data_IF_851828758372
#
_entry.id   IF_851828758372
#
_cell.length_a   1.000
_cell.length_b   1.000
_cell.length_c   1.000
_cell.angle_alpha   90.00
_cell.angle_beta   90.00
_cell.angle_gamma   90.00
#
_symmetry.space_group_name_H-M   'P 1'
#
loop_
_entity.id
_entity.type
_entity.pdbx_description
1 polymer ?
#
# COMPACT_ATOMS: atom_id res chain seq x y z
N UNK A 1 -5.86 -10.49 -11.02
CA UNK A 1 -6.38 -10.93 -10.29
C UNK A 1 -7.93 -10.79 -10.79
N UNK A 2 -8.81 -12.26 -11.39
CA UNK A 2 -10.01 -12.20 -12.09
C UNK A 2 -10.96 -12.38 -10.90
N UNK A 3 -11.60 -11.73 -10.70
CA UNK A 3 -12.59 -11.77 -9.32
C UNK A 3 -14.11 -11.84 -9.79
N UNK A 4 -14.87 -13.28 -9.68
CA UNK A 4 -16.10 -13.32 -10.35
C UNK A 4 -17.08 -13.69 -8.95
N UNK A 5 -18.66 -12.84 -9.27
CA UNK A 5 -19.18 -12.78 -8.02
C UNK A 5 -19.22 -11.76 -7.22
N UNK A 6 -18.20 -10.57 -7.42
CA UNK A 6 -17.81 -9.45 -6.87
C UNK A 6 -18.31 -8.45 -7.39
N UNK A 7 -19.00 -7.30 -6.84
CA UNK A 7 -19.26 -5.76 -7.58
C UNK A 7 -18.08 -4.94 -7.26
N UNK A 8 -17.16 -4.91 -8.27
CA UNK A 8 -15.87 -3.47 -8.43
C UNK A 8 -15.93 -2.53 -8.31
N UNK A 9 -17.53 -2.12 -8.82
CA UNK A 9 -17.75 -0.79 -9.29
C UNK A 9 -17.39 0.46 -8.17
N UNK A 10 -17.65 -0.22 -6.84
CA UNK A 10 -17.15 0.93 -5.48
C UNK A 10 -15.49 0.86 -5.59
N UNK A 11 -14.91 -0.34 -5.58
CA UNK A 11 -13.41 -0.01 -5.56
C UNK A 11 -12.42 0.50 -6.88
N UNK A 12 -13.10 0.44 -8.45
CA UNK A 12 -13.13 1.20 -9.34
C UNK A 12 -13.14 2.51 -8.92
N UNK A 13 -14.42 3.06 -8.21
CA UNK A 13 -14.69 4.48 -7.92
C UNK A 13 -13.01 4.98 -6.84
N UNK A 14 -13.47 4.51 -5.75
CA UNK A 14 -12.23 4.79 -4.70
C UNK A 14 -10.96 4.88 -5.46
N UNK A 15 -10.32 3.90 -6.26
CA UNK A 15 -9.03 4.25 -6.96
C UNK A 15 -8.97 5.39 -7.71
N UNK A 16 -9.62 5.59 -8.57
CA UNK A 16 -9.88 7.07 -9.18
C UNK A 16 -9.94 7.98 -8.48
N UNK A 17 -10.60 8.13 -7.65
CA UNK A 17 -10.56 8.88 -6.59
C UNK A 17 -9.07 9.48 -5.75
N UNK A 18 -8.17 8.14 -5.42
CA UNK A 18 -6.90 8.19 -4.90
C UNK A 18 -6.19 8.88 -6.13
N UNK A 19 -6.36 8.38 -7.58
CA UNK A 19 -5.53 9.28 -8.45
C UNK A 19 -5.78 10.43 -8.54
N UNK A 20 -6.62 11.21 -8.32
CA UNK A 20 -6.79 13.06 -8.08
C UNK A 20 -6.44 12.86 -6.79
N UNK A 21 -6.18 12.55 -6.00
CA UNK A 21 -5.59 12.73 -4.50
C UNK A 21 -4.18 12.89 -4.40
N UNK A 22 -3.52 12.09 -5.32
CA UNK A 22 -1.96 11.76 -5.70
C UNK A 22 -1.64 12.76 -6.43
N UNK A 23 -2.57 13.06 -7.23
CA UNK A 23 -1.79 13.73 -8.57
C UNK A 23 -2.05 15.67 -7.73
N UNK A 24 -2.84 15.28 -7.13
CA UNK A 24 -2.97 17.03 -6.29
C UNK A 24 -1.95 17.06 -5.46
N UNK A 25 -1.70 16.01 -4.86
CA UNK A 25 -1.01 16.39 -3.90
C UNK A 25 0.65 16.52 -4.41
N UNK A 26 1.31 15.90 -5.10
CA UNK A 26 2.21 16.13 -6.33
C UNK A 26 2.26 17.19 -6.51
N UNK A 27 1.06 17.74 -7.38
CA UNK A 27 0.99 19.44 -7.81
C UNK A 27 1.55 20.35 -6.75
N UNK A 28 1.51 19.78 -5.21
CA UNK A 28 1.54 20.51 -4.17
C UNK A 28 3.21 19.84 -3.34
N UNK A 29 3.97 19.38 -4.36
CA UNK A 29 5.33 18.95 -3.65
C UNK A 29 5.41 18.00 -3.32
N UNK A 30 3.94 17.21 -2.49
CA UNK A 30 4.15 16.27 -1.85
C UNK A 30 3.95 15.10 -2.20
N UNK A 31 4.64 14.39 -2.09
CA UNK A 31 5.11 12.82 -2.74
C UNK A 31 4.88 11.55 -1.44
N UNK A 32 3.54 11.13 -1.63
CA UNK A 32 3.27 10.22 -0.42
C UNK A 32 3.61 9.17 -0.59
N UNK A 33 3.97 8.61 -1.92
CA UNK A 33 4.60 7.22 -2.10
C UNK A 33 3.36 5.92 -2.24
N UNK A 34 2.17 6.71 -2.87
CA UNK A 34 1.06 5.91 -2.66
C UNK A 34 1.32 5.15 -4.00
N UNK A 35 0.59 3.63 -3.46
CA UNK A 35 0.78 2.55 -4.71
C UNK A 35 -0.34 2.31 -5.47
N UNK A 36 -0.79 2.61 -6.14
CA UNK A 36 -2.33 2.97 -6.77
C UNK A 36 -2.40 1.54 -7.64
N UNK A 37 -3.04 0.71 -7.24
CA UNK A 37 -3.41 -0.08 -8.45
C UNK A 37 -4.51 -0.25 -9.60
N UNK A 38 -4.79 -0.88 -10.36
CA UNK A 38 -6.03 -0.60 -11.54
C UNK A 38 -6.90 -1.70 -11.01
N UNK A 39 -8.36 -0.96 -10.97
CA UNK A 39 -9.29 -2.02 -10.89
C UNK A 39 -10.12 -1.85 -12.17
N UNK A 40 -10.06 -2.73 -12.90
CA UNK A 40 -11.36 -2.61 -13.70
C UNK A 40 -12.91 -3.59 -13.52
N UNK A 41 -14.01 -3.05 -12.97
CA UNK A 41 -15.66 -3.61 -13.14
C UNK A 41 -16.13 -3.56 -14.43
N UNK A 42 -16.04 -4.60 -14.49
CA UNK A 42 -16.49 -5.50 -15.63
C UNK A 42 -17.94 -5.31 -16.55
N UNK A 43 -19.05 -6.22 -15.12
CA UNK A 43 -20.47 -5.87 -14.78
C UNK A 43 -20.56 -5.16 -13.52
N UNK A 44 -21.53 -5.71 -12.86
CA UNK A 44 -22.31 -5.62 -11.56
C UNK A 44 -21.48 -7.13 -10.63
N UNK A 45 -21.31 -7.69 -11.11
CA UNK A 45 -20.62 -8.82 -10.81
C UNK A 45 -19.34 -9.26 -11.17
N UNK A 46 -18.92 -8.98 -11.71
CA UNK A 46 -17.04 -9.73 -12.35
C UNK A 46 -16.35 -8.36 -12.41
N UNK A 47 -14.98 -8.45 -12.26
CA UNK A 47 -13.83 -7.21 -12.66
C UNK A 47 -12.24 -8.20 -12.50
N UNK A 48 -11.73 -7.10 -12.91
CA UNK A 48 -10.28 -7.29 -12.46
C UNK A 48 -9.61 -6.90 -11.49
N UNK A 49 -8.37 -6.89 -10.84
CA UNK A 49 -7.93 -5.99 -9.87
C UNK A 49 -6.48 -6.58 -10.42
N UNK A 50 -5.52 -5.73 -10.44
CA UNK A 50 -4.24 -5.71 -10.53
C UNK A 50 -3.48 -6.43 -9.24
N UNK A 51 -2.48 -7.23 -9.98
CA UNK A 51 -1.82 -7.58 -8.53
C UNK A 51 -0.37 -6.87 -7.91
N UNK A 52 -0.65 -5.93 -6.89
CA UNK A 52 1.06 -5.29 -6.64
C UNK A 52 2.17 -6.27 -6.73
N UNK A 53 3.01 -6.28 -7.21
CA UNK A 53 4.18 -6.73 -6.89
C UNK A 53 5.12 -7.41 -5.60
N UNK A 54 5.39 -7.65 -5.58
CA UNK A 54 6.32 -8.29 -4.16
C UNK A 54 5.51 -7.23 -2.68
N UNK A 55 4.54 -7.01 -2.99
CA UNK A 55 3.36 -6.84 -1.36
C UNK A 55 3.17 -7.83 -0.79
N UNK A 56 3.37 -7.35 0.81
CA UNK A 56 2.86 -8.73 1.19
C UNK A 56 1.59 -8.45 2.77
N UNK A 57 1.08 -8.79 2.95
CA UNK A 57 0.29 -8.62 4.56
C UNK A 57 0.98 -8.54 5.36
N UNK A 58 0.62 -7.32 6.30
CA UNK A 58 1.08 -7.26 7.21
C UNK A 58 0.96 -8.24 8.66
N UNK A 59 -0.46 -9.02 8.19
CA UNK A 59 -0.80 -10.37 8.50
C UNK A 59 0.34 -11.40 8.39
N UNK A 60 0.98 -11.68 7.08
CA UNK A 60 1.76 -12.61 6.88
C UNK A 60 2.83 -11.98 7.11
N UNK A 61 3.41 -11.07 6.99
CA UNK A 61 4.41 -10.14 7.95
C UNK A 61 5.17 -10.46 9.09
N UNK A 62 4.00 -10.30 9.95
CA UNK A 62 3.87 -10.91 11.79
C UNK A 62 4.24 -11.87 11.65
N UNK A 63 3.52 -12.73 11.32
CA UNK A 63 3.91 -14.44 11.10
C UNK A 63 4.98 -14.80 10.72
N UNK A 64 5.65 -14.42 9.60
CA UNK A 64 7.19 -15.01 9.11
C UNK A 64 8.66 -13.88 9.38
N UNK A 65 8.27 -12.69 10.53
CA UNK A 65 8.97 -12.16 11.12
C UNK A 65 8.90 -11.91 12.32
N UNK A 66 8.48 -12.81 13.29
CA UNK A 66 8.81 -13.10 14.74
C UNK A 66 7.49 -11.47 15.39
N UNK A 67 6.65 -11.94 14.59
CA UNK A 67 5.59 -10.28 14.87
C UNK A 67 5.98 -8.75 14.70
N UNK A 68 7.44 -8.56 14.24
CA UNK A 68 7.89 -7.03 13.75
C UNK A 68 7.89 -7.07 12.50
N UNK A 69 7.27 -5.75 11.77
CA UNK A 69 7.33 -5.24 10.63
C UNK A 69 9.20 -4.95 10.75
N UNK A 70 10.29 -4.80 11.19
CA UNK A 70 11.12 -4.48 11.28
C UNK A 70 12.15 -5.31 10.72
N UNK A 71 12.16 -6.80 11.20
CA UNK A 71 12.56 -7.63 10.46
C UNK A 71 12.53 -8.08 9.17
N UNK A 72 11.35 -8.01 8.81
CA UNK A 72 10.63 -7.65 6.97
C UNK A 72 11.98 -6.52 6.17
N UNK A 73 11.76 -5.42 6.94
CA UNK A 73 12.58 -4.38 6.25
C UNK A 73 14.55 -4.41 6.09
N UNK A 74 14.57 -5.24 7.67
CA UNK A 74 16.30 -5.74 7.45
C UNK A 74 16.76 -6.44 6.43
N UNK A 75 15.34 -7.70 6.41
CA UNK A 75 15.86 -8.65 5.40
C UNK A 75 15.60 -7.78 3.70
N UNK A 76 14.91 -6.74 3.50
CA UNK A 76 14.91 -6.07 2.49
C UNK A 76 15.89 -5.44 2.13
N UNK A 77 16.22 -5.03 2.45
CA UNK A 77 17.83 -3.77 3.04
C UNK A 77 18.68 -4.10 1.81
N UNK A 78 19.27 -3.25 0.77
CA UNK A 78 20.23 -3.40 0.12
C UNK A 78 21.61 -2.96 1.07
N UNK A 79 22.36 -4.07 0.92
CA UNK A 79 23.67 -4.28 1.36
C UNK A 79 24.69 -2.92 1.56
N UNK A 80 24.23 -1.73 0.03
CA UNK A 80 25.21 -0.55 -0.21
C UNK A 80 24.02 0.67 0.25
N UNK A 81 23.18 0.52 1.02
CA UNK A 81 22.25 1.43 1.10
C UNK A 81 22.96 1.96 2.92
N UNK A 82 22.35 3.57 2.62
CA UNK A 82 22.53 3.88 4.01
C UNK A 82 21.41 3.23 4.97
N UNK A 83 21.91 3.37 5.87
CA UNK A 83 21.06 2.42 7.38
C UNK A 83 20.57 3.44 8.26
N UNK A 84 19.63 2.85 8.36
CA UNK A 84 18.95 3.87 9.81
C UNK A 84 19.41 3.66 11.14
N UNK A 85 18.81 4.47 12.35
CA UNK A 85 19.32 4.28 13.46
C UNK A 85 18.70 2.51 14.23
N UNK A 86 17.41 2.20 13.36
CA UNK A 86 17.18 0.93 13.71
C UNK A 86 17.73 -0.40 12.82
N UNK A 87 18.70 -0.42 12.03
CA UNK A 87 19.57 -1.08 11.78
C UNK A 87 19.09 -1.27 9.74
N UNK A 88 18.61 -0.76 9.44
CA UNK A 88 17.97 -1.21 7.48
C UNK A 88 17.74 0.09 6.78
N UNK A 89 17.32 0.08 5.69
CA UNK A 89 17.59 0.89 4.78
C UNK A 89 16.80 2.28 5.15
N UNK A 90 17.65 3.34 5.24
CA UNK A 90 16.78 4.69 5.13
C UNK A 90 15.84 5.06 4.04
N UNK A 91 15.63 4.82 2.91
CA UNK A 91 14.61 4.98 2.09
C UNK A 91 13.46 4.07 2.24
N UNK A 92 13.83 2.87 2.80
CA UNK A 92 12.65 1.97 3.27
C UNK A 92 11.72 2.58 4.37
N UNK A 93 12.52 2.95 5.22
CA UNK A 93 11.49 3.94 6.37
C UNK A 93 10.94 5.28 6.06
N UNK A 94 11.40 6.14 4.52
CA UNK A 94 11.08 6.78 4.28
C UNK A 94 9.57 6.93 3.90
N UNK A 95 9.58 5.76 2.53
CA UNK A 95 8.40 5.42 1.67
C UNK A 95 7.27 4.88 2.90
N UNK A 96 7.68 4.09 3.61
CA UNK A 96 7.12 3.43 4.53
C UNK A 96 6.01 4.35 5.36
N UNK A 97 6.96 5.80 5.94
CA UNK A 97 6.52 6.84 6.90
C UNK A 97 5.50 7.07 5.73
N UNK A 98 5.42 7.91 4.51
CA UNK A 98 4.84 8.47 3.82
C UNK A 98 3.90 8.63 3.18
N UNK A 99 3.96 6.76 2.79
CA UNK A 99 2.82 6.08 2.38
C UNK A 99 1.92 5.86 3.14
N UNK A 100 2.05 5.39 4.74
CA UNK A 100 1.42 5.80 6.15
C UNK A 100 0.68 6.44 6.00
N UNK A 101 1.43 7.55 6.11
CA UNK A 101 0.58 9.82 6.33
C UNK A 101 -0.60 9.40 5.15
N UNK A 102 -0.09 9.12 4.03
CA UNK A 102 -1.24 9.58 2.85
C UNK A 102 -2.23 8.39 3.14
N UNK A 103 -2.25 7.44 3.38
CA UNK A 103 -3.09 6.56 3.23
C UNK A 103 -3.73 6.67 4.38
N UNK A 104 -3.07 6.88 5.48
CA UNK A 104 -3.83 7.37 7.34
C UNK A 104 -4.88 8.19 7.16
N UNK A 105 -4.25 9.86 6.13
CA UNK A 105 -5.11 11.01 5.81
C UNK A 105 -6.25 11.13 4.74
N UNK A 106 -6.03 9.72 3.75
CA UNK A 106 -7.20 9.22 2.80
C UNK A 106 -8.28 8.69 3.04
N UNK A 107 -7.97 7.40 4.20
CA UNK A 107 -8.63 6.39 4.95
C UNK A 107 -9.73 7.32 5.85
N UNK A 108 -9.33 8.58 6.65
CA UNK A 108 -10.08 9.26 7.14
C UNK A 108 -10.85 10.32 6.39
N UNK A 109 -10.71 10.74 5.55
CA UNK A 109 -11.42 11.27 4.97
C UNK A 109 -12.37 11.38 3.73
N UNK A 110 -12.37 9.58 3.46
CA UNK A 110 -13.06 8.40 2.43
C UNK A 110 -13.84 8.19 3.33
N UNK A 111 -13.64 7.94 4.71
CA UNK A 111 -14.31 7.00 5.45
C UNK A 111 -14.45 5.04 5.12
N UNK A 112 -13.18 5.22 4.73
CA UNK A 112 -12.38 3.71 4.56
C UNK A 112 -12.97 2.79 5.63
N UNK A 113 -13.51 1.55 5.79
CA UNK A 113 -13.87 0.81 7.00
C UNK A 113 -12.74 -0.12 6.40
N UNK A 114 -12.86 -1.26 7.67
CA UNK A 114 -12.65 -2.67 7.23
C UNK A 114 -11.09 -2.78 7.02
N UNK A 115 -10.52 -1.63 8.25
CA UNK A 115 -9.03 -1.74 8.32
C UNK A 115 -8.33 -2.93 9.29
N UNK A 116 -8.09 -3.99 8.62
CA UNK A 116 -7.77 -4.89 9.17
C UNK A 116 -5.84 -5.16 8.77
N UNK A 117 -5.50 -5.89 9.33
CA UNK A 117 -3.73 -6.28 9.34
C UNK A 117 -3.56 -7.25 7.68
N UNK A 118 -4.84 -7.60 6.66
CA UNK A 118 -5.01 -8.53 5.75
C UNK A 118 -5.41 -7.61 5.09
N UNK A 119 -5.72 -6.51 5.42
CA UNK A 119 -6.31 -5.56 3.86
C UNK A 119 -5.05 -4.24 3.83
N UNK A 120 -4.09 -4.84 4.77
CA UNK A 120 -3.11 -3.75 5.18
C UNK A 120 -1.93 -4.27 3.84
N UNK A 121 -1.03 -3.75 3.37
CA UNK A 121 -0.14 -4.62 3.00
C UNK A 121 1.25 -3.32 2.48
N UNK A 122 2.24 -4.40 2.45
CA UNK A 122 3.60 -3.29 2.41
C UNK A 122 4.69 -3.89 1.26
N UNK A 123 4.99 -3.01 0.94
CA UNK A 123 5.66 -3.73 -0.37
C UNK A 123 7.11 -4.09 -0.09
N UNK A 124 8.27 -4.72 -0.57
CA UNK A 124 9.91 -4.67 -0.49
C UNK A 124 10.28 -3.32 0.21
N UNK A 125 10.16 -2.38 -0.17
CA UNK A 125 10.88 -1.23 -0.31
C UNK A 125 9.84 -0.19 0.10
N UNK A 126 9.02 -0.53 0.91
CA UNK A 126 8.55 0.31 2.32
C UNK A 126 7.20 0.73 2.42
#
# INVERSE_FOLDING_TARGET
MYKSGDDLRQDHLVIQILYIIDNIWKRYGLDLKLTLYRVLALSTNDGLIEFVDHAESISSIKKNYKGEIKGYFINNSSPYSRVTALGFDIQILENFISSCAGYSVITYILGIGDRHLDNLMVTKDG
#
